data_IF_595017464278
#
_entry.id   IF_595017464278
#
_cell.length_a   1.000
_cell.length_b   1.000
_cell.length_c   1.000
_cell.angle_alpha   90.00
_cell.angle_beta   90.00
_cell.angle_gamma   90.00
#
_symmetry.space_group_name_H-M   'P 1'
#
loop_
_entity.id
_entity.type
_entity.pdbx_description
1 polymer ?
#
# COMPACT_ATOMS: atom_id res chain seq x y z
N UNK A 1 7.53 9.54 7.16
CA UNK A 1 6.07 9.34 7.90
C UNK A 1 5.26 8.10 6.96
N UNK A 2 4.93 7.03 7.66
CA UNK A 2 4.00 6.51 7.20
C UNK A 2 2.50 6.88 7.24
N UNK A 3 2.28 7.90 8.27
CA UNK A 3 0.64 8.59 8.01
C UNK A 3 0.03 9.34 6.64
N UNK A 4 1.20 9.36 5.78
CA UNK A 4 0.55 9.55 4.40
C UNK A 4 0.06 8.72 3.50
N UNK A 5 -1.88 8.90 3.71
CA UNK A 5 -2.94 7.69 3.59
C UNK A 5 -3.17 8.42 2.51
N UNK A 6 -3.40 7.55 1.29
CA UNK A 6 -3.94 8.25 0.10
C UNK A 6 -4.67 7.25 -0.66
N UNK A 7 -5.74 7.21 -1.48
CA UNK A 7 -6.52 6.56 -1.90
C UNK A 7 -6.67 6.69 -3.30
N UNK A 8 -7.02 5.44 -4.03
CA UNK A 8 -7.08 5.48 -5.77
C UNK A 8 -8.73 4.96 -6.19
N UNK A 9 -9.26 5.28 -7.01
CA UNK A 9 -10.61 4.59 -7.27
C UNK A 9 -10.13 3.84 -8.44
N UNK A 10 -10.33 2.14 -8.38
CA UNK A 10 -10.63 1.73 -9.48
C UNK A 10 -12.06 0.37 -9.72
N UNK A 11 -12.53 1.13 -10.50
CA UNK A 11 -13.71 0.69 -11.34
C UNK A 11 -14.53 1.09 -9.65
N UNK A 12 -15.42 -0.17 -8.89
CA UNK A 12 -15.88 0.24 -7.73
C UNK A 12 -15.67 0.13 -6.42
N UNK A 13 -14.44 0.01 -6.55
CA UNK A 13 -13.72 -0.46 -5.19
C UNK A 13 -12.46 0.63 -5.18
N UNK A 14 -11.98 0.82 -4.32
CA UNK A 14 -10.95 2.03 -3.74
C UNK A 14 -9.63 1.46 -3.23
N UNK A 15 -8.64 1.61 -3.65
CA UNK A 15 -7.32 0.99 -3.17
C UNK A 15 -6.52 1.90 -2.55
N UNK A 16 -6.71 2.01 -0.97
CA UNK A 16 -6.10 2.70 0.11
C UNK A 16 -4.32 2.31 -0.33
N UNK A 17 -3.91 3.02 0.35
CA UNK A 17 -1.72 2.95 0.90
C UNK A 17 -1.14 4.13 1.21
N UNK A 18 -0.62 3.17 2.41
CA UNK A 18 0.32 4.39 2.69
C UNK A 18 1.51 4.25 1.94
N UNK A 19 2.00 5.69 1.84
CA UNK A 19 2.74 6.51 0.88
C UNK A 19 3.99 6.90 1.40
N UNK A 20 5.51 6.21 1.11
CA UNK A 20 6.60 6.89 1.79
C UNK A 20 7.53 7.11 0.50
N UNK A 21 8.34 8.47 1.25
CA UNK A 21 9.32 8.92 0.07
C UNK A 21 10.46 8.11 0.80
N UNK A 22 11.81 8.11 -0.30
CA UNK A 22 12.77 7.45 -0.05
C UNK A 22 13.74 7.43 -0.92
N UNK A 23 15.43 7.46 -0.47
CA UNK A 23 16.09 7.87 -1.67
C UNK A 23 16.67 6.43 -2.43
N UNK A 24 15.67 6.44 -3.51
CA UNK A 24 15.65 5.04 -4.51
C UNK A 24 15.10 6.03 -5.68
N UNK A 25 15.59 4.77 -6.61
CA UNK A 25 15.76 5.42 -8.83
C UNK A 25 13.83 4.83 -8.82
N UNK A 26 13.17 3.70 -8.46
CA UNK A 26 11.97 3.66 -9.04
C UNK A 26 11.15 3.65 -8.02
N UNK A 27 9.78 3.48 -8.80
CA UNK A 27 8.17 3.35 -7.71
C UNK A 27 8.47 1.75 -7.34
N UNK A 28 8.05 1.76 -5.80
CA UNK A 28 7.50 -0.01 -5.34
C UNK A 28 6.18 -0.01 -4.81
N UNK A 29 5.56 -0.76 -5.29
CA UNK A 29 4.09 -1.53 -4.50
C UNK A 29 4.18 -2.49 -3.78
N UNK A 30 4.57 -2.68 -2.78
CA UNK A 30 4.30 -3.92 -1.86
C UNK A 30 2.83 -4.53 -1.08
N UNK A 31 2.43 -4.97 -1.57
CA UNK A 31 1.15 -6.13 -0.95
C UNK A 31 0.79 -7.17 0.39
N UNK A 32 0.92 -6.47 1.66
CA UNK A 32 0.74 -7.16 1.96
C UNK A 32 -0.14 -8.41 2.94
N UNK A 33 0.38 -9.23 3.60
CA UNK A 33 -0.74 -10.47 3.87
C UNK A 33 -2.48 -9.86 4.45
N UNK A 34 -2.41 -8.80 5.43
CA UNK A 34 -3.13 -8.43 5.88
C UNK A 34 -3.74 -7.31 4.94
N UNK A 35 -3.56 -7.41 3.82
CA UNK A 35 -4.24 -6.71 2.58
C UNK A 35 -4.02 -5.06 1.95
N UNK A 36 -3.14 -4.61 3.67
CA UNK A 36 -2.42 -2.96 3.53
C UNK A 36 -1.70 -3.00 1.96
N UNK A 37 -1.41 -1.83 1.85
CA UNK A 37 -0.24 -1.27 0.37
C UNK A 37 0.48 -0.25 0.78
N UNK A 38 1.58 -0.72 0.41
CA UNK A 38 2.22 0.61 0.68
C UNK A 38 3.39 0.37 -0.54
N UNK A 39 3.57 2.25 -0.92
CA UNK A 39 4.26 2.22 -1.85
C UNK A 39 5.12 3.31 -1.18
N UNK A 40 6.43 3.05 -1.96
CA UNK A 40 8.05 3.38 -1.22
C UNK A 40 7.74 4.41 -2.89
N UNK A 41 8.12 5.50 -2.54
CA UNK A 41 8.64 6.17 -3.73
C UNK A 41 10.04 7.33 -4.17
N UNK A 42 10.53 7.55 -5.35
CA UNK A 42 11.67 8.46 -5.08
C UNK A 42 11.16 9.82 -4.70
N UNK A 43 12.00 10.58 -3.91
CA UNK A 43 11.60 11.85 -3.16
C UNK A 43 11.47 12.54 -4.71
N UNK A 44 11.59 12.71 -5.77
CA UNK A 44 11.35 13.96 -7.12
C UNK A 44 10.22 13.23 -7.37
N UNK A 45 9.07 12.08 -6.90
CA UNK A 45 8.06 11.61 -7.50
C UNK A 45 6.72 12.96 -7.38
N UNK A 46 5.94 12.66 -7.90
CA UNK A 46 4.67 13.40 -7.66
C UNK A 46 3.77 12.53 -7.25
N UNK A 47 2.81 12.56 -6.67
CA UNK A 47 1.80 12.34 -6.29
C UNK A 47 0.88 12.08 -7.31
N UNK A 48 0.72 12.57 -8.06
CA UNK A 48 -0.06 12.24 -9.85
C UNK A 48 0.73 11.10 -10.01
N UNK A 49 2.14 11.48 -10.40
CA UNK A 49 2.97 9.85 -11.40
C UNK A 49 2.71 8.80 -9.91
N UNK A 50 2.39 8.74 -8.93
CA UNK A 50 2.37 7.67 -7.63
C UNK A 50 0.80 7.05 -7.95
N UNK A 51 0.01 7.78 -8.30
CA UNK A 51 -1.13 7.53 -7.89
C UNK A 51 -1.81 6.71 -9.52
N UNK A 52 -1.33 7.04 -10.41
CA UNK A 52 -1.32 6.75 -11.66
C UNK A 52 -0.36 5.47 -12.44
N UNK A 53 0.48 5.26 -11.36
CA UNK A 53 1.38 3.42 -11.28
C UNK A 53 0.69 2.67 -10.63
N UNK A 54 0.13 2.97 -9.60
CA UNK A 54 -0.73 2.43 -8.43
C UNK A 54 -1.88 2.14 -9.12
N UNK A 55 -2.63 2.82 -10.06
CA UNK A 55 -3.45 2.55 -11.05
C UNK A 55 -3.27 1.64 -12.33
N UNK A 56 -2.27 1.87 -12.63
CA UNK A 56 -1.80 0.63 -13.56
C UNK A 56 -1.67 -0.57 -12.78
N UNK A 57 -1.55 -0.48 -11.72
CA UNK A 57 -0.95 -1.86 -10.89
C UNK A 57 -2.33 -2.23 -10.31
N UNK A 58 -3.47 -1.51 -9.95
CA UNK A 58 -4.59 -1.85 -9.55
C UNK A 58 -4.87 -3.25 -9.69
N UNK A 59 -5.35 -3.69 -10.54
CA UNK A 59 -5.92 -5.56 -10.85
C UNK A 59 -4.30 -6.66 -10.33
N UNK A 60 -3.49 -6.06 -10.29
CA UNK A 60 -2.22 -7.18 -9.90
C UNK A 60 -2.58 -7.06 -7.91
N UNK A 61 -2.94 -5.58 -7.91
CA UNK A 61 -2.65 -5.03 -6.29
C UNK A 61 -4.10 -5.79 -5.86
N UNK A 62 -5.46 -5.82 -6.37
CA UNK A 62 -6.87 -6.51 -6.29
C UNK A 62 -6.90 -8.01 -6.19
N UNK A 63 -5.46 -8.66 -7.33
CA UNK A 63 -4.94 -10.07 -7.30
C UNK A 63 -4.20 -10.33 -5.92
N UNK A 64 -3.04 -9.71 -5.40
CA UNK A 64 -2.95 -9.99 -4.23
C UNK A 64 -3.28 -10.21 -3.06
N UNK A 65 -3.92 -9.09 -2.78
CA UNK A 65 -4.79 -8.93 -1.93
C UNK A 65 -5.96 -10.13 -1.69
N UNK A 66 -6.48 -10.83 -3.00
CA UNK A 66 -7.34 -11.85 -2.80
C UNK A 66 -6.62 -13.02 -2.58
N UNK A 67 -5.51 -13.10 -3.31
CA UNK A 67 -4.78 -14.55 -3.12
C UNK A 67 -4.51 -14.76 -1.31
N UNK A 68 -4.13 -13.40 -0.64
CA UNK A 68 -3.39 -13.30 0.55
C UNK A 68 -4.91 -13.48 1.69
N UNK A 69 -6.14 -13.07 1.23
CA UNK A 69 -7.41 -13.41 2.07
C UNK A 69 -7.66 -14.57 1.88
N UNK A 70 -7.09 -15.74 1.13
CA UNK A 70 -7.08 -17.17 1.02
C UNK A 70 -6.21 -17.62 2.14
N UNK A 71 -5.33 -17.21 2.19
CA UNK A 71 -4.12 -17.78 3.34
C UNK A 71 -4.70 -17.27 4.71
N UNK A 72 -4.84 -15.62 4.98
CA UNK A 72 -5.42 -15.22 6.30
C UNK A 72 -6.07 -15.87 7.21
N UNK A 73 -5.98 -16.40 8.53
CA UNK A 73 -7.53 -16.50 8.98
C UNK A 73 -8.08 -15.30 9.22
N UNK A 74 -9.30 -15.23 9.04
CA UNK A 74 -10.43 -14.45 8.67
C UNK A 74 -10.34 -13.18 9.35
N UNK A 75 -9.43 -11.74 9.07
CA UNK A 75 -9.23 -11.05 9.05
C UNK A 75 -10.46 -10.17 9.40
N UNK A 76 -10.92 -9.59 10.53
CA UNK A 76 -12.10 -8.63 10.99
C UNK A 76 -11.43 -7.46 10.31
N UNK A 77 -12.60 -6.91 9.43
CA UNK A 77 -12.85 -5.95 8.39
C UNK A 77 -12.30 -4.68 9.14
N UNK A 78 -11.17 -3.92 8.53
CA UNK A 78 -11.18 -2.46 8.91
C UNK A 78 -10.23 -2.26 9.89
N UNK A 79 -9.25 -2.88 10.91
CA UNK A 79 -8.28 -2.79 11.94
C UNK A 79 -7.07 -2.36 11.22
N UNK A 80 -6.37 -2.77 10.40
CA UNK A 80 -5.17 -2.45 10.39
C UNK A 80 -4.22 -1.06 10.08
N UNK A 81 -5.38 0.08 9.73
CA UNK A 81 -4.51 1.28 9.58
C UNK A 81 -4.31 2.18 10.76
N UNK A 82 -5.04 1.47 11.51
CA UNK A 82 -5.27 2.68 13.20
C UNK A 82 -3.80 2.06 13.98
N UNK A 83 -3.08 0.68 13.72
CA UNK A 83 -2.38 0.61 14.89
C UNK A 83 -1.19 -0.34 14.24
N UNK A 84 -0.65 -0.22 13.38
CA UNK A 84 0.80 -0.99 13.01
C UNK A 84 1.46 -0.24 12.06
N UNK A 85 1.05 0.88 12.00
CA UNK A 85 2.41 1.93 11.40
C UNK A 85 3.65 2.12 12.09
N UNK A 86 3.71 1.99 13.76
CA UNK A 86 4.71 1.59 15.04
C UNK A 86 5.37 0.10 14.29
N UNK A 87 5.08 -0.69 13.97
CA UNK A 87 5.67 -1.89 13.90
C UNK A 87 6.45 -2.06 13.03
N UNK A 88 6.69 -1.49 12.15
CA UNK A 88 7.31 -1.44 10.92
C UNK A 88 8.18 -0.77 10.97
N UNK A 89 8.83 0.40 12.08
CA UNK A 89 9.59 1.27 12.19
C UNK A 89 10.79 0.46 13.15
N UNK A 90 10.81 -0.42 13.96
CA UNK A 90 11.11 -1.07 15.01
C UNK A 90 12.07 -2.15 14.55
N UNK A 91 11.93 -2.37 13.00
CA UNK A 91 12.43 -3.78 12.05
C UNK A 91 13.15 -3.15 10.95
N UNK A 92 13.79 -2.14 10.91
CA UNK A 92 14.97 -1.70 10.38
C UNK A 92 16.20 -0.72 11.26
N UNK A 93 16.75 -1.30 12.12
CA UNK A 93 18.38 -1.15 12.58
C UNK A 93 18.94 -2.64 12.40
#
# INVERSE_FOLDING_TARGET
DLTNIHSIKYGTRNIQFALEYSPRKTLAIEVYPDSSVVVKAPQDATLEAIETKVSKRASWIAKQQRQFAQYAPIPAPNTYLAKDIAIWADNIA
#
